data_IF_065877490676
#
_entry.id   IF_065877490676
#
_cell.length_a   1.000
_cell.length_b   1.000
_cell.length_c   1.000
_cell.angle_alpha   90.00
_cell.angle_beta   90.00
_cell.angle_gamma   90.00
#
_symmetry.space_group_name_H-M   'P 1'
#
loop_
_entity.id
_entity.type
_entity.pdbx_description
1 polymer ?
#
# COMPACT_ATOMS: atom_id res chain seq x y z
N UNK A 1 -3.94 -15.98 -6.80
CA UNK A 1 -5.28 -14.73 -6.65
C UNK A 1 -6.43 -15.93 -7.16
N UNK A 2 -6.43 -15.94 -8.75
CA UNK A 2 -7.79 -17.12 -9.59
C UNK A 2 -8.16 -18.49 -9.09
N UNK A 3 -7.28 -18.84 -8.14
CA UNK A 3 -7.29 -20.17 -7.81
C UNK A 3 -7.97 -20.57 -6.05
N UNK A 4 -7.45 -19.57 -5.37
CA UNK A 4 -8.07 -18.89 -3.81
C UNK A 4 -9.03 -18.80 -3.62
N UNK A 5 -8.90 -16.81 -4.08
CA UNK A 5 -10.27 -16.22 -3.96
C UNK A 5 -11.59 -17.13 -4.30
N UNK A 6 -12.18 -17.80 -5.37
CA UNK A 6 -13.61 -18.17 -5.50
C UNK A 6 -13.51 -19.37 -4.14
N UNK A 7 -12.71 -20.06 -4.30
CA UNK A 7 -13.05 -20.96 -2.79
C UNK A 7 -13.41 -20.26 -1.53
N UNK A 8 -12.47 -18.80 -1.34
CA UNK A 8 -13.18 -18.51 -0.26
C UNK A 8 -13.88 -17.29 0.11
N UNK A 9 -14.67 -17.16 -1.36
CA UNK A 9 -15.80 -15.92 -1.41
C UNK A 9 -17.00 -16.78 -1.79
N UNK A 10 -16.50 -17.94 -2.11
CA UNK A 10 -18.21 -18.78 -2.09
C UNK A 10 -18.89 -18.53 -1.04
N UNK A 11 -19.72 -17.95 -1.15
CA UNK A 11 -20.94 -17.88 -0.07
C UNK A 11 -20.92 -16.29 0.47
N UNK A 12 -19.59 -15.35 -0.19
CA UNK A 12 -19.78 -14.20 0.29
C UNK A 12 -20.49 -13.20 -0.42
N UNK A 13 -20.91 -13.65 -1.58
CA UNK A 13 -21.63 -12.90 -2.90
C UNK A 13 -22.96 -11.89 -2.83
N UNK A 14 -23.49 -12.51 -1.21
CA UNK A 14 -24.80 -11.97 -0.93
C UNK A 14 -24.71 -10.60 0.11
N UNK A 15 -23.46 -10.01 -0.23
CA UNK A 15 -22.99 -8.93 0.94
C UNK A 15 -22.82 -7.64 0.00
N UNK A 16 -23.54 -7.49 -1.48
CA UNK A 16 -24.03 -6.07 -1.54
C UNK A 16 -25.22 -4.95 -1.32
N UNK A 17 -24.70 -4.13 -0.73
CA UNK A 17 -26.20 -2.81 -0.67
C UNK A 17 -26.86 -3.12 -1.76
N UNK A 18 -28.17 -3.40 -2.01
CA UNK A 18 -29.02 -2.53 -2.70
C UNK A 18 -29.02 -1.39 -2.59
N UNK A 19 -28.73 -0.62 -4.21
CA UNK A 19 -28.26 0.82 -4.56
C UNK A 19 -29.73 1.38 -3.66
N UNK A 20 -31.15 0.83 -2.91
CA UNK A 20 -32.20 1.73 -2.42
C UNK A 20 -31.89 1.95 -1.01
N UNK A 21 -31.03 1.49 -0.53
CA UNK A 21 -30.48 1.87 1.22
C UNK A 21 -29.71 2.79 1.69
N UNK A 22 -28.95 3.59 0.74
CA UNK A 22 -27.80 4.46 0.28
C UNK A 22 -28.87 5.43 0.71
N UNK A 23 -28.51 6.45 2.22
CA UNK A 23 -29.28 7.64 2.59
C UNK A 23 -28.63 9.05 1.12
N UNK A 24 -29.15 9.35 0.46
CA UNK A 24 -28.85 10.38 -0.20
C UNK A 24 -28.33 11.77 0.55
N UNK A 25 -27.24 12.10 0.13
CA UNK A 25 -26.39 13.19 0.88
C UNK A 25 -27.57 14.65 1.02
N UNK A 26 -27.54 15.49 1.93
CA UNK A 26 -27.82 16.41 1.52
C UNK A 26 -27.64 17.89 0.94
N UNK A 27 -26.03 17.94 0.77
CA UNK A 27 -25.73 18.31 -0.80
C UNK A 27 -24.47 17.39 -1.04
N UNK A 28 -24.35 17.92 -2.12
CA UNK A 28 -23.23 17.69 -2.78
C UNK A 28 -22.34 18.55 -2.74
N UNK A 29 -20.87 18.34 -2.73
CA UNK A 29 -19.63 19.03 -2.83
C UNK A 29 -19.17 19.00 -4.21
N UNK A 30 -19.50 19.66 -5.49
CA UNK A 30 -18.51 18.86 -6.77
C UNK A 30 -17.38 19.70 -6.93
N UNK A 31 -16.29 19.15 -6.42
CA UNK A 31 -14.84 19.37 -6.40
C UNK A 31 -13.79 18.54 -7.56
N UNK A 32 -13.85 19.29 -8.99
CA UNK A 32 -13.62 18.82 -9.43
C UNK A 32 -11.39 19.19 -9.60
N UNK A 33 -10.95 18.04 -10.28
CA UNK A 33 -9.59 17.68 -9.74
C UNK A 33 -8.69 18.47 -10.57
N UNK A 34 -7.74 19.74 -10.08
CA UNK A 34 -7.18 20.52 -10.89
C UNK A 34 -6.53 19.76 -12.09
N UNK A 35 -5.72 18.28 -11.93
CA UNK A 35 -5.39 17.32 -12.71
C UNK A 35 -5.74 16.41 -12.81
N UNK A 36 -6.19 15.58 -13.36
CA UNK A 36 -6.24 13.98 -13.58
C UNK A 36 -5.27 13.26 -12.38
N UNK A 37 -5.60 12.32 -12.28
CA UNK A 37 -4.07 11.13 -11.96
C UNK A 37 -3.19 10.82 -12.90
N UNK A 38 -3.83 10.54 -14.19
CA UNK A 38 -3.17 10.10 -15.48
C UNK A 38 -2.20 11.59 -16.08
N UNK A 39 -3.04 12.20 -16.09
CA UNK A 39 -2.45 13.87 -17.09
C UNK A 39 -0.88 14.15 -15.63
N UNK A 40 -1.48 14.00 -14.07
CA UNK A 40 -0.44 14.32 -12.80
C UNK A 40 0.63 13.52 -13.25
N UNK A 41 0.40 11.84 -13.55
CA UNK A 41 2.08 11.15 -13.71
C UNK A 41 2.16 11.70 -14.58
N UNK A 42 2.24 11.61 -15.76
CA UNK A 42 2.79 11.99 -17.31
C UNK A 42 3.63 13.40 -16.80
N UNK A 43 2.93 14.52 -16.44
CA UNK A 43 3.57 15.19 -16.29
C UNK A 43 5.08 14.92 -14.93
N UNK A 44 4.68 14.11 -13.80
CA UNK A 44 5.81 14.14 -13.07
C UNK A 44 6.74 13.10 -14.01
N UNK A 45 6.36 12.36 -14.86
CA UNK A 45 7.57 11.33 -15.32
C UNK A 45 8.52 12.35 -17.02
N UNK A 46 7.78 13.32 -16.93
CA UNK A 46 8.47 14.33 -17.96
C UNK A 46 9.19 15.22 -17.20
N UNK A 47 8.83 16.02 -15.98
CA UNK A 47 9.37 17.00 -15.27
C UNK A 47 10.66 16.40 -14.48
N UNK A 48 10.63 15.48 -13.54
CA UNK A 48 11.45 14.04 -13.07
C UNK A 48 12.90 14.16 -13.82
N UNK A 49 13.08 13.33 -14.88
CA UNK A 49 14.05 13.40 -15.89
C UNK A 49 14.71 14.93 -16.85
N UNK A 50 13.64 15.38 -17.15
CA UNK A 50 13.86 16.68 -17.01
C UNK A 50 14.75 17.91 -16.32
N UNK A 51 14.35 17.57 -15.05
CA UNK A 51 14.93 18.39 -13.84
C UNK A 51 16.38 17.88 -13.87
N UNK A 52 16.22 16.52 -13.73
CA UNK A 52 17.33 15.64 -13.34
C UNK A 52 18.51 15.99 -14.43
N UNK A 53 18.27 16.60 -15.87
CA UNK A 53 18.92 16.64 -17.12
C UNK A 53 19.37 18.32 -16.84
N UNK A 54 18.37 19.16 -16.69
CA UNK A 54 18.93 20.46 -16.85
C UNK A 54 19.78 21.04 -15.72
N UNK A 55 19.83 20.23 -14.24
CA UNK A 55 20.74 20.63 -13.11
C UNK A 55 19.90 21.48 -12.24
N UNK A 56 19.05 22.55 -12.22
CA UNK A 56 17.94 23.80 -12.25
C UNK A 56 18.37 23.37 -10.53
N UNK A 57 18.85 24.09 -10.19
CA UNK A 57 18.70 24.25 -8.46
C UNK A 57 17.43 25.33 -7.76
N UNK A 58 17.25 25.93 -8.90
CA UNK A 58 15.62 26.75 -8.53
C UNK A 58 14.69 26.19 -8.63
N UNK A 59 14.49 25.23 -10.14
CA UNK A 59 13.22 24.41 -10.12
C UNK A 59 13.55 23.49 -9.34
N UNK A 60 14.12 22.88 -9.00
CA UNK A 60 14.44 21.76 -7.65
C UNK A 60 13.85 22.05 -6.30
N UNK A 61 14.42 23.40 -6.06
CA UNK A 61 13.61 23.72 -4.61
C UNK A 61 12.46 24.03 -4.49
N UNK A 62 11.80 24.98 -5.92
CA UNK A 62 10.61 24.81 -5.83
C UNK A 62 9.58 23.63 -5.87
N UNK A 63 10.16 22.60 -6.28
CA UNK A 63 9.60 21.39 -6.14
C UNK A 63 9.45 20.67 -4.95
N UNK A 64 10.83 20.48 -4.71
CA UNK A 64 10.61 19.63 -3.17
C UNK A 64 9.59 21.25 -2.38
N UNK A 65 9.55 22.34 -2.07
CA UNK A 65 8.46 23.50 -1.45
C UNK A 65 7.25 22.88 -1.61
N UNK A 66 7.01 22.57 -3.29
CA UNK A 66 5.36 22.03 -3.31
C UNK A 66 5.27 20.94 -3.02
N UNK A 67 6.00 19.79 -2.76
CA UNK A 67 5.89 18.61 -2.36
C UNK A 67 5.63 18.69 -0.73
N UNK A 68 6.48 19.60 -0.32
CA UNK A 68 6.33 20.14 1.09
C UNK A 68 5.15 20.95 1.85
N UNK A 69 4.72 21.33 0.97
CA UNK A 69 3.16 21.79 1.04
C UNK A 69 2.35 20.77 0.98
N UNK A 70 2.82 19.83 0.21
CA UNK A 70 1.32 19.19 -0.12
C UNK A 70 1.47 17.55 0.71
N UNK A 71 2.48 17.71 1.47
CA UNK A 71 2.60 16.66 2.33
C UNK A 71 2.14 17.31 3.81
N UNK A 72 2.22 18.75 4.07
CA UNK A 72 1.79 19.59 4.91
C UNK A 72 -0.15 19.42 5.11
N UNK A 73 -0.59 19.16 4.20
CA UNK A 73 -2.01 19.41 3.47
C UNK A 73 -2.14 18.08 3.68
N UNK A 74 -2.40 17.12 3.48
CA UNK A 74 -2.25 15.67 3.53
C UNK A 74 -2.27 15.31 5.14
N UNK A 75 -1.05 15.68 6.15
CA UNK A 75 -1.19 15.59 7.71
C UNK A 75 -1.64 16.31 8.72
N UNK A 76 -1.84 17.58 8.11
CA UNK A 76 -2.39 18.56 8.98
C UNK A 76 -4.41 18.76 8.67
N UNK A 77 -4.47 18.24 7.58
CA UNK A 77 -6.06 18.11 7.22
C UNK A 77 -6.66 17.27 6.97
N UNK A 78 -6.16 16.57 5.41
CA UNK A 78 -6.80 14.83 5.16
C UNK A 78 -6.28 14.16 6.00
N UNK A 79 -5.16 13.98 6.96
CA UNK A 79 -5.46 12.19 7.72
C UNK A 79 -6.10 12.90 9.43
N UNK A 80 -6.83 14.32 9.94
CA UNK A 80 -6.76 14.24 11.11
C UNK A 80 -8.55 14.28 10.73
N UNK A 81 -9.03 14.67 9.48
CA UNK A 81 -10.38 14.29 8.73
C UNK A 81 -11.04 12.80 8.30
N UNK A 82 -9.91 12.03 8.28
CA UNK A 82 -10.01 10.96 7.58
C UNK A 82 -10.86 9.56 8.64
N UNK A 83 -10.21 9.94 10.14
CA UNK A 83 -11.52 8.89 10.81
C UNK A 83 -12.87 9.12 10.73
N UNK A 84 -12.97 10.55 10.89
CA UNK A 84 -14.60 11.17 11.15
C UNK A 84 -15.41 10.66 9.39
N UNK A 85 -13.93 10.81 8.36
CA UNK A 85 -15.13 9.79 7.12
C UNK A 85 -15.04 8.46 7.40
N UNK A 86 -14.12 8.09 7.69
CA UNK A 86 -14.35 6.36 8.25
C UNK A 86 -15.55 6.30 8.46
N UNK A 87 -15.90 6.25 9.74
CA UNK A 87 -17.16 6.49 10.63
C UNK A 87 -18.14 6.69 10.40
N UNK A 88 -17.97 7.87 9.22
CA UNK A 88 -19.54 8.13 8.35
C UNK A 88 -19.88 6.94 8.03
N UNK A 89 -18.90 6.16 6.89
CA UNK A 89 -18.63 4.92 6.18
C UNK A 89 -19.62 3.90 6.88
N UNK A 90 -18.64 3.48 8.30
CA UNK A 90 -19.24 2.33 8.78
C UNK A 90 -20.29 2.87 9.46
N UNK A 91 -21.24 4.30 10.05
CA UNK A 91 -22.38 4.29 10.18
C UNK A 91 -22.78 3.90 9.34
N UNK A 92 -23.18 4.77 8.07
CA UNK A 92 -24.43 4.34 6.89
C UNK A 92 -23.87 2.33 6.93
N UNK A 93 -22.82 1.60 6.97
CA UNK A 93 -23.23 0.24 6.69
C UNK A 93 -23.68 -0.42 8.13
N UNK A 94 -23.60 0.53 9.06
CA UNK A 94 -24.80 -0.34 10.63
C UNK A 94 -25.90 -0.13 9.80
N UNK A 95 -26.39 0.95 9.81
CA UNK A 95 -28.04 1.57 9.36
C UNK A 95 -28.32 0.07 8.54
N UNK A 96 -27.51 0.11 7.23
CA UNK A 96 -27.79 -1.28 6.16
C UNK A 96 -27.70 -2.30 6.97
N UNK A 97 -27.53 -2.40 7.87
CA UNK A 97 -27.53 -4.36 8.34
C UNK A 97 -26.02 -5.01 8.11
N UNK A 98 -25.42 -4.41 7.08
CA UNK A 98 -24.30 -4.67 6.40
C UNK A 98 -22.99 -5.47 7.27
N UNK A 99 -22.78 -4.61 8.52
CA UNK A 99 -21.52 -4.56 8.91
C UNK A 99 -20.65 -5.70 9.46
N UNK A 100 -21.30 -6.28 10.00
CA UNK A 100 -21.09 -8.00 10.27
C UNK A 100 -20.66 -9.19 8.83
N UNK A 101 -21.51 -8.91 8.01
CA UNK A 101 -20.83 -9.31 6.31
C UNK A 101 -19.70 -8.95 6.11
N UNK A 102 -19.72 -7.80 5.95
CA UNK A 102 -18.57 -7.29 5.06
C UNK A 102 -17.14 -7.03 6.18
N UNK A 103 -17.60 -7.16 7.56
CA UNK A 103 -16.15 -7.62 8.70
C UNK A 103 -15.73 -9.06 8.31
N UNK A 104 -16.86 -10.01 8.33
CA UNK A 104 -16.25 -10.98 8.04
C UNK A 104 -15.36 -11.43 6.93
N UNK A 105 -15.88 -10.80 5.59
CA UNK A 105 -15.28 -10.72 4.46
C UNK A 105 -13.96 -10.45 4.94
N UNK A 106 -13.68 -9.07 5.20
CA UNK A 106 -12.58 -8.17 5.76
C UNK A 106 -11.63 -8.96 6.60
N UNK A 107 -11.88 -10.03 7.41
CA UNK A 107 -10.83 -10.14 8.28
C UNK A 107 -10.74 -11.59 7.36
N UNK A 108 -11.58 -12.73 6.82
CA UNK A 108 -10.57 -13.52 5.88
C UNK A 108 -9.99 -13.15 4.70
N UNK A 109 -10.08 -11.90 4.06
CA UNK A 109 -9.00 -11.67 3.02
C UNK A 109 -7.90 -10.99 3.86
N UNK A 110 -7.80 -10.19 4.74
CA UNK A 110 -6.69 -10.27 5.97
C UNK A 110 -5.98 -11.58 6.10
N UNK A 111 -6.48 -12.65 6.62
CA UNK A 111 -5.92 -13.23 6.70
C UNK A 111 -5.12 -14.11 5.79
N UNK A 112 -5.78 -14.27 4.27
CA UNK A 112 -5.31 -14.30 3.44
C UNK A 112 -4.16 -13.71 2.62
N UNK A 113 -4.32 -12.38 2.77
CA UNK A 113 -3.21 -11.91 2.48
C UNK A 113 -1.77 -11.89 3.63
N UNK A 114 -2.10 -12.21 4.58
CA UNK A 114 -1.11 -12.38 5.72
C UNK A 114 -0.57 -13.71 4.98
N UNK A 115 -1.12 -14.81 4.69
CA UNK A 115 -0.32 -16.21 4.63
C UNK A 115 0.32 -16.04 3.46
N UNK A 116 -0.22 -15.20 2.30
CA UNK A 116 0.68 -14.97 0.83
C UNK A 116 2.01 -13.81 1.05
N UNK A 117 1.53 -13.30 2.08
CA UNK A 117 2.89 -12.33 2.67
C UNK A 117 4.28 -13.14 3.05
N UNK A 118 3.63 -13.97 3.86
CA UNK A 118 4.73 -14.64 4.90
C UNK A 118 5.14 -16.01 4.02
N UNK A 119 4.48 -16.38 2.76
CA UNK A 119 4.81 -17.40 1.32
C UNK A 119 6.03 -16.74 0.72
N UNK A 120 5.83 -15.53 0.13
CA UNK A 120 6.53 -14.15 -0.59
C UNK A 120 7.75 -13.94 0.41
N UNK A 121 7.50 -13.88 1.87
CA UNK A 121 9.27 -13.60 2.75
C UNK A 121 10.05 -14.77 2.25
N UNK A 122 9.42 -16.02 3.22
CA UNK A 122 9.91 -17.08 2.50
C UNK A 122 10.80 -17.63 1.21
N UNK A 123 9.43 -17.38 0.75
CA UNK A 123 10.56 -17.83 -1.05
C UNK A 123 11.53 -16.33 -1.33
N UNK A 124 11.54 -15.55 -1.31
CA UNK A 124 12.18 -14.12 -1.41
C UNK A 124 13.56 -14.61 -0.35
N UNK A 125 13.57 -14.90 0.64
CA UNK A 125 14.28 -15.29 1.80
C UNK A 125 15.04 -16.55 1.33
N UNK A 126 14.33 -17.41 0.67
CA UNK A 126 15.02 -18.79 0.68
C UNK A 126 16.19 -18.09 -0.84
N UNK A 127 15.68 -17.49 -1.74
CA UNK A 127 15.92 -16.92 -3.14
C UNK A 127 17.13 -16.34 -3.02
N UNK A 128 17.30 -15.34 -1.75
CA UNK A 128 18.65 -14.74 -1.52
C UNK A 128 19.44 -15.62 -0.62
N UNK A 129 18.70 -16.44 0.10
CA UNK A 129 20.08 -17.33 1.02
C UNK A 129 20.37 -18.30 -0.07
N UNK A 130 19.88 -18.81 -1.10
CA UNK A 130 20.82 -19.96 -1.97
C UNK A 130 21.63 -19.04 -2.79
N UNK A 131 21.10 -18.03 -3.19
CA UNK A 131 22.02 -16.88 -4.07
C UNK A 131 23.07 -16.25 -2.89
N UNK A 132 23.47 -15.87 -1.40
CA UNK A 132 24.22 -15.77 -0.94
C UNK A 132 24.76 -17.24 -0.06
N UNK A 133 24.84 -17.85 -0.28
CA UNK A 133 25.08 -19.39 0.27
C UNK A 133 24.99 -19.07 2.16
N UNK A 134 23.76 -18.34 2.79
CA UNK A 134 23.56 -18.54 3.97
C UNK A 134 22.11 -19.08 4.55
N UNK A 135 21.96 -19.29 5.54
CA UNK A 135 20.79 -19.62 5.61
C UNK A 135 19.87 -18.80 5.74
N UNK A 136 18.69 -19.19 5.43
CA UNK A 136 17.31 -18.25 4.49
C UNK A 136 17.04 -17.63 6.00
N UNK A 137 16.60 -18.71 7.47
CA UNK A 137 15.62 -18.53 8.67
C UNK A 137 16.33 -17.57 9.27
N UNK A 138 17.70 -17.92 9.46
CA UNK A 138 18.48 -16.72 10.19
C UNK A 138 18.67 -15.40 9.11
N UNK A 139 18.64 -14.87 8.09
CA UNK A 139 18.30 -13.61 7.48
C UNK A 139 17.33 -13.23 8.02
N UNK A 140 15.93 -14.12 7.58
CA UNK A 140 14.84 -13.54 7.99
C UNK A 140 14.84 -13.37 9.07
N UNK A 141 15.36 -14.08 10.33
CA UNK A 141 15.31 -13.68 11.35
C UNK A 141 16.04 -12.32 12.18
N UNK A 142 16.80 -12.53 11.46
CA UNK A 142 17.56 -10.52 11.35
C UNK A 142 16.97 -9.36 10.80
N UNK A 143 16.07 -9.76 10.23
CA UNK A 143 15.26 -8.73 9.24
C UNK A 143 13.74 -8.64 10.18
N UNK A 144 13.51 -9.60 11.26
CA UNK A 144 12.34 -9.42 12.29
C UNK A 144 12.56 -7.92 12.69
N UNK A 145 13.36 -7.46 12.96
CA UNK A 145 13.32 -6.23 13.55
C UNK A 145 13.19 -5.04 12.69
N UNK A 146 13.28 -5.06 11.67
CA UNK A 146 13.23 -3.97 10.37
C UNK A 146 11.66 -4.38 10.10
N UNK A 147 11.18 -5.77 9.98
CA UNK A 147 9.99 -5.90 9.86
C UNK A 147 8.46 -5.37 11.17
N UNK A 148 9.01 -5.64 12.54
CA UNK A 148 8.31 -4.99 13.48
C UNK A 148 7.94 -3.52 13.97
N UNK A 149 9.73 -3.09 12.83
CA UNK A 149 9.52 -1.46 12.81
C UNK A 149 8.81 -0.95 11.56
N UNK A 150 8.29 -1.74 10.69
CA UNK A 150 7.76 -1.60 9.06
C UNK A 150 6.29 -1.08 9.91
N UNK A 151 5.67 -2.46 10.62
CA UNK A 151 4.23 -2.66 11.19
C UNK A 151 4.04 -2.11 12.26
N UNK A 152 4.61 -1.16 12.91
CA UNK A 152 4.66 -0.13 13.98
C UNK A 152 4.15 1.25 13.35
N UNK A 153 5.00 1.40 12.32
CA UNK A 153 5.38 3.01 11.47
C UNK A 153 3.93 2.96 10.30
N UNK A 154 4.17 1.62 9.56
CA UNK A 154 3.44 1.61 8.41
C UNK A 154 3.74 2.50 7.03
N UNK A 155 5.55 3.09 7.48
CA UNK A 155 6.05 3.83 6.60
C UNK A 155 7.24 2.85 6.02
N UNK A 156 7.82 2.91 4.58
CA UNK A 156 8.53 1.93 3.94
C UNK A 156 10.05 3.27 4.33
N UNK A 157 9.71 4.62 4.70
CA UNK A 157 10.37 5.26 4.40
C UNK A 157 11.20 5.85 5.76
N UNK A 158 10.04 5.62 6.81
CA UNK A 158 10.85 5.33 8.40
C UNK A 158 11.53 4.50 8.66
N UNK A 159 10.93 3.22 7.90
CA UNK A 159 11.64 1.98 8.12
C UNK A 159 13.55 1.77 7.68
N UNK A 160 13.23 2.59 6.29
CA UNK A 160 15.01 2.53 5.93
C UNK A 160 16.41 2.78 6.62
N UNK A 161 16.87 3.19 7.78
CA UNK A 161 17.35 2.96 8.95
C UNK A 161 17.64 2.46 9.50
N UNK A 162 16.75 1.39 9.56
CA UNK A 162 16.48 -0.02 10.39
C UNK A 162 17.00 -0.96 9.61
N UNK A 163 15.83 -0.98 8.43
CA UNK A 163 16.41 -2.18 7.54
C UNK A 163 17.88 -2.12 6.97
N UNK A 164 18.61 -1.10 6.69
CA UNK A 164 19.70 -0.76 6.28
C UNK A 164 21.33 -1.21 7.35
N UNK A 165 20.65 -0.50 8.57
CA UNK A 165 21.19 -1.62 9.79
C UNK A 165 21.34 -3.14 10.07
N UNK A 166 19.85 -3.76 9.67
CA UNK A 166 19.92 -5.21 9.70
C UNK A 166 21.03 -5.33 8.58
N UNK A 167 20.55 -5.11 7.16
CA UNK A 167 20.93 -5.67 5.81
C UNK A 167 22.70 -5.35 6.22
N UNK A 168 22.89 -4.58 6.92
CA UNK A 168 24.65 -4.31 6.66
C UNK A 168 24.77 -5.87 7.75
N UNK A 169 24.01 -6.18 9.18
CA UNK A 169 24.35 -7.11 9.89
C UNK A 169 24.20 -8.26 9.53
N UNK A 170 23.54 -8.50 8.15
CA UNK A 170 23.60 -9.97 6.82
C UNK A 170 24.94 -9.86 6.68
N UNK A 171 25.80 -9.05 6.21
CA UNK A 171 27.28 -9.02 5.33
C UNK A 171 26.90 -7.97 4.24
N UNK A 172 26.13 -7.82 3.48
CA UNK A 172 26.00 -6.59 2.64
C UNK A 172 27.29 -5.62 2.83
N UNK A 173 27.54 -5.00 1.45
CA UNK A 173 28.58 -3.82 2.05
C UNK A 173 27.82 -2.71 2.01
N UNK A 174 28.01 -1.76 3.46
CA UNK A 174 27.36 -0.51 3.94
C UNK A 174 27.30 0.48 2.68
N UNK A 175 27.99 0.58 1.71
CA UNK A 175 27.66 1.15 0.17
C UNK A 175 26.97 0.77 -0.54
N UNK A 176 26.72 -0.36 -0.51
CA UNK A 176 25.96 -0.97 -1.65
C UNK A 176 24.37 -0.90 -0.80
N UNK A 177 24.65 -1.44 0.39
CA UNK A 177 23.46 -1.26 1.15
C UNK A 177 22.24 0.05 1.29
N UNK A 178 23.96 1.36 1.25
CA UNK A 178 22.65 2.51 1.54
C UNK A 178 22.11 3.23 0.09
N UNK A 179 22.81 2.97 -1.15
CA UNK A 179 22.38 2.46 -2.48
C UNK A 179 20.65 1.98 -2.52
N UNK A 180 20.77 0.69 -2.28
CA UNK A 180 20.22 -0.41 -2.70
C UNK A 180 18.62 -0.35 -1.77
N UNK A 181 19.05 0.09 -0.69
CA UNK A 181 17.44 -0.44 0.47
C UNK A 181 16.76 0.92 0.40
N UNK A 182 16.86 2.41 0.38
CA UNK A 182 16.51 3.43 0.06
C UNK A 182 15.56 3.52 -1.69
N UNK A 183 16.34 2.84 -2.58
CA UNK A 183 15.71 2.63 -3.95
C UNK A 183 14.70 1.81 -3.83
N UNK A 184 14.88 0.59 -3.18
CA UNK A 184 13.91 -0.82 -2.86
C UNK A 184 12.76 -0.46 -2.25
N UNK A 185 13.10 0.56 -1.57
CA UNK A 185 11.89 1.03 -0.88
C UNK A 185 10.56 1.79 -1.31
N UNK A 186 11.12 2.30 -2.47
CA UNK A 186 10.58 2.65 -3.24
C UNK A 186 9.85 2.44 -4.73
N UNK A 187 10.44 1.08 -4.87
CA UNK A 187 10.42 1.02 -6.29
C UNK A 187 10.08 -0.47 -5.92
N UNK A 188 10.58 -0.87 -5.16
CA UNK A 188 10.03 -2.95 -5.07
C UNK A 188 8.67 -3.05 -4.42
N UNK A 189 7.53 -2.45 -4.35
CA UNK A 189 6.34 -2.50 -3.44
C UNK A 189 6.03 -3.88 -3.78
N UNK A 190 6.11 -5.22 -3.29
CA UNK A 190 5.85 -6.35 -4.04
C UNK A 190 4.80 -6.53 -3.38
N UNK A 191 4.54 -6.38 -1.67
CA UNK A 191 3.94 -6.15 -1.06
C UNK A 191 2.88 -5.82 -0.60
N UNK A 192 3.07 -4.05 -1.11
CA UNK A 192 1.92 -3.02 -1.27
C UNK A 192 0.98 -3.79 -2.63
N UNK A 193 1.38 -3.86 -3.88
CA UNK A 193 1.12 -4.71 -5.26
C UNK A 193 0.52 -5.57 -4.91
N UNK A 194 0.70 -6.76 -3.75
CA UNK A 194 -0.43 -8.11 -3.50
C UNK A 194 -1.46 -7.97 -2.99
N UNK A 195 -0.99 -6.79 -1.72
CA UNK A 195 -2.17 -6.20 -1.55
C UNK A 195 -3.49 -5.72 -2.12
N UNK A 196 -3.05 -4.56 -2.78
CA UNK A 196 -4.20 -3.76 -3.68
C UNK A 196 -4.56 -4.70 -4.43
N UNK A 197 -3.89 -5.75 -5.30
CA UNK A 197 -4.32 -6.89 -6.31
C UNK A 197 -5.56 -7.49 -5.60
N UNK A 198 -5.35 -8.05 -4.20
CA UNK A 198 -6.46 -9.32 -3.66
C UNK A 198 -6.99 -8.49 -3.36
N UNK A 199 -6.77 -7.14 -2.38
CA UNK A 199 -8.50 -6.19 -2.49
C UNK A 199 -8.90 -5.95 -3.33
N UNK A 200 -8.51 -5.24 -4.71
CA UNK A 200 -9.24 -5.00 -5.72
C UNK A 200 -10.01 -6.67 -6.45
N UNK A 201 -9.25 -7.38 -6.28
CA UNK A 201 -10.14 -8.66 -6.87
C UNK A 201 -11.19 -9.19 -5.83
N UNK A 202 -10.99 -9.05 -4.76
CA UNK A 202 -12.46 -9.25 -3.68
C UNK A 202 -13.19 -8.27 -3.67
N UNK A 203 -12.96 -7.19 -4.34
CA UNK A 203 -14.19 -6.41 -4.37
C UNK A 203 -14.60 -6.46 -5.93
N UNK A 204 -13.91 -6.64 -6.61
CA UNK A 204 -14.81 -7.15 -8.21
C UNK A 204 -15.66 -8.74 -7.97
N UNK A 205 -14.77 -9.40 -7.26
CA UNK A 205 -15.88 -11.05 -7.26
C UNK A 205 -17.48 -10.61 -6.72
N UNK A 206 -17.06 -9.47 -5.32
CA UNK A 206 -17.98 -9.29 -4.64
C UNK A 206 -19.09 -8.54 -5.35
N UNK A 207 -18.85 -7.87 -6.25
CA UNK A 207 -19.44 -7.01 -7.20
C UNK A 207 -20.15 -7.23 -8.43
N UNK A 208 -19.45 -8.58 -8.54
CA UNK A 208 -20.38 -9.58 -9.64
C UNK A 208 -19.57 -9.09 -11.39
N UNK A 209 -18.10 -7.93 -11.07
CA UNK A 209 -17.92 -7.49 -12.03
C UNK A 209 -16.38 -8.15 -12.69
N UNK A 210 -16.55 -9.08 -14.33
CA UNK A 210 -16.32 -10.03 -14.78
C UNK A 210 -15.09 -9.05 -15.39
N UNK A 211 -13.45 -9.43 -14.18
CA UNK A 211 -12.32 -8.70 -14.63
C UNK A 211 -11.37 -10.13 -15.76
N UNK A 212 -11.20 -9.18 -16.89
CA UNK A 212 -10.99 -9.94 -18.00
C UNK A 212 -8.91 -10.55 -17.64
#
# INVERSE_FOLDING_TARGET
GRLLFPALLEGSAAVLPEEGAALAPYFTVEMPPVMGVMSALVLAFVLGPCLAYIRSVTLKAAMDDFKRIIELVILRVIIPLLPFYIFGIFLSMTQSGQVAGVLGVFVKLIAVIFCMTVVLLLVQFSVAGLAARKNPLKMLRTMLTAYMTALGTQSSAATIPVTLAQTVKLGVRPELASFVVPLCATIHLSGSMMKITACALAVSMIAGLDIP
#
